data_IF_866437206023
#
_entry.id   IF_866437206023
#
_cell.length_a   1.000
_cell.length_b   1.000
_cell.length_c   1.000
_cell.angle_alpha   90.00
_cell.angle_beta   90.00
_cell.angle_gamma   90.00
#
_symmetry.space_group_name_H-M   'P 1'
#
loop_
_entity.id
_entity.type
_entity.pdbx_description
1 polymer ?
#
# COMPACT_ATOMS: atom_id res chain seq x y z
N UNK A 1 0.59 -17.30 2.27
CA UNK A 1 1.43 -17.00 2.16
C UNK A 1 1.88 -17.35 3.64
N UNK A 2 3.25 -17.96 3.89
CA UNK A 2 3.82 -17.34 5.23
C UNK A 2 4.63 -16.13 5.56
N UNK A 3 3.46 -15.31 6.32
CA UNK A 3 3.52 -14.22 6.73
C UNK A 3 4.94 -13.51 7.52
N UNK A 4 5.68 -14.74 8.45
CA UNK A 4 6.66 -14.90 9.52
C UNK A 4 7.87 -14.53 8.68
N UNK A 5 7.85 -14.81 7.04
CA UNK A 5 9.38 -14.74 6.69
C UNK A 5 9.38 -13.14 6.18
N UNK A 6 10.86 -12.89 5.49
CA UNK A 6 11.08 -11.76 5.28
C UNK A 6 10.70 -11.45 3.73
N UNK A 7 10.95 -10.52 3.00
CA UNK A 7 11.26 -10.51 1.67
C UNK A 7 12.53 -11.35 1.04
N UNK A 8 13.70 -10.61 1.87
CA UNK A 8 15.00 -11.64 1.32
C UNK A 8 14.74 -13.18 1.28
N UNK A 9 14.30 -13.58 2.54
CA UNK A 9 13.61 -15.04 2.25
C UNK A 9 12.90 -15.78 1.13
N UNK A 10 11.95 -14.66 1.23
CA UNK A 10 10.78 -14.95 0.23
C UNK A 10 11.41 -15.15 -1.11
N UNK A 11 12.04 -14.14 -1.75
CA UNK A 11 12.29 -14.13 -3.33
C UNK A 11 13.64 -14.94 -2.91
N UNK A 12 14.61 -15.16 -2.05
CA UNK A 12 15.59 -15.98 -2.17
C UNK A 12 17.08 -14.88 -2.64
N UNK A 13 16.93 -14.07 -2.46
CA UNK A 13 17.34 -12.65 -3.11
C UNK A 13 17.90 -11.67 -1.69
N UNK A 14 19.40 -12.01 -1.62
CA UNK A 14 20.21 -11.26 -0.39
C UNK A 14 20.66 -9.99 -0.81
N UNK A 15 20.25 -9.09 -0.47
CA UNK A 15 21.17 -6.93 -0.97
C UNK A 15 22.17 -7.54 -0.05
N UNK A 16 23.02 -6.87 -0.81
CA UNK A 16 24.44 -6.38 -0.57
C UNK A 16 23.77 -4.94 0.42
N UNK A 17 25.37 -4.57 0.91
CA UNK A 17 24.88 -3.21 1.68
C UNK A 17 25.02 -1.88 0.91
N UNK A 18 24.24 -1.15 0.67
CA UNK A 18 23.63 0.16 -0.44
C UNK A 18 24.99 0.66 -0.71
N UNK A 19 25.45 0.87 -1.87
CA UNK A 19 26.53 2.03 -2.07
C UNK A 19 26.07 3.26 -1.59
N UNK A 20 24.91 3.81 -1.53
CA UNK A 20 24.18 5.04 -1.47
C UNK A 20 23.47 4.84 0.00
N UNK A 21 23.82 6.23 0.77
CA UNK A 21 23.71 5.82 2.25
C UNK A 21 22.31 6.81 2.54
N UNK A 22 21.70 7.12 1.07
CA UNK A 22 20.35 7.63 1.59
C UNK A 22 19.32 7.08 2.82
N UNK A 23 18.52 8.15 3.62
CA UNK A 23 17.15 7.64 4.37
C UNK A 23 16.38 6.54 3.78
N UNK A 24 15.77 6.68 2.70
CA UNK A 24 15.40 5.92 1.67
C UNK A 24 15.46 4.43 1.75
N UNK A 25 17.19 4.38 0.84
CA UNK A 25 17.95 3.16 0.50
C UNK A 25 17.45 2.26 1.74
N UNK A 26 18.61 2.97 2.92
CA UNK A 26 18.80 2.49 4.23
C UNK A 26 17.74 1.88 4.99
N UNK A 27 16.73 2.19 4.51
CA UNK A 27 15.48 1.94 5.08
C UNK A 27 15.08 0.63 4.15
N UNK A 28 14.50 0.92 2.93
CA UNK A 28 13.84 -0.23 2.54
C UNK A 28 14.73 -1.65 2.09
N UNK A 29 16.64 -1.22 2.49
CA UNK A 29 17.35 -2.58 3.01
C UNK A 29 16.64 -3.30 4.08
N UNK A 30 16.41 -2.60 5.47
CA UNK A 30 16.64 -2.63 7.00
C UNK A 30 14.60 -3.37 6.14
N UNK A 31 14.04 -3.10 5.77
CA UNK A 31 12.74 -3.86 5.88
C UNK A 31 12.23 -5.15 4.82
N UNK A 32 13.42 -5.14 3.94
CA UNK A 32 13.52 -6.22 3.59
C UNK A 32 14.03 -7.56 4.32
N UNK A 33 14.73 -7.21 5.58
CA UNK A 33 14.66 -8.22 6.31
C UNK A 33 14.04 -8.10 7.61
N UNK A 34 12.92 -7.51 7.85
CA UNK A 34 11.85 -7.56 8.80
C UNK A 34 10.38 -7.84 7.66
N UNK A 35 10.33 -9.31 8.98
CA UNK A 35 8.81 -10.03 8.82
C UNK A 35 7.96 -9.76 7.95
N UNK A 36 7.28 -9.92 7.35
CA UNK A 36 6.12 -9.27 6.61
C UNK A 36 4.85 -9.09 7.59
N UNK A 37 4.96 -9.53 8.16
CA UNK A 37 3.91 -9.62 9.51
C UNK A 37 3.76 -8.38 10.16
N UNK A 38 5.29 -7.96 10.26
CA UNK A 38 5.81 -7.01 11.43
C UNK A 38 5.52 -5.78 10.65
N UNK A 39 5.20 -5.45 9.20
CA UNK A 39 5.26 -4.62 8.45
C UNK A 39 3.85 -3.68 8.62
N UNK A 40 3.98 -2.28 8.85
CA UNK A 40 3.81 -1.45 9.42
C UNK A 40 2.80 -0.64 7.38
N UNK A 41 1.62 0.06 8.21
CA UNK A 41 0.99 0.62 6.76
C UNK A 41 2.51 1.87 6.10
N UNK A 42 2.99 2.52 6.79
CA UNK A 42 4.09 3.41 6.55
C UNK A 42 5.29 2.50 5.50
N UNK A 43 5.59 0.88 6.23
CA UNK A 43 6.61 0.56 5.40
C UNK A 43 6.00 -0.18 4.60
N UNK A 44 4.69 -0.82 4.13
CA UNK A 44 4.27 -0.95 2.77
C UNK A 44 4.14 -0.10 2.32
N UNK A 45 3.58 1.02 2.29
CA UNK A 45 3.44 2.18 1.76
C UNK A 45 4.71 2.67 1.22
N UNK A 46 5.96 2.64 1.68
CA UNK A 46 7.37 3.35 1.27
C UNK A 46 7.92 1.97 0.34
N UNK A 47 7.66 0.40 0.97
CA UNK A 47 7.94 -0.54 -0.41
C UNK A 47 7.39 -0.32 -1.53
N UNK A 48 6.34 -0.46 -1.77
CA UNK A 48 5.20 0.00 -2.63
C UNK A 48 5.39 0.77 -3.31
N UNK A 49 6.12 2.15 -2.95
CA UNK A 49 5.74 3.09 -3.60
C UNK A 49 7.35 3.08 -4.34
N UNK A 50 8.38 2.11 -3.96
CA UNK A 50 9.43 2.15 -4.83
C UNK A 50 9.80 0.76 -5.67
N UNK A 51 8.17 0.01 -5.49
CA UNK A 51 7.96 -1.17 -6.62
C UNK A 51 8.56 -2.85 -5.65
N UNK A 52 8.79 -2.38 -4.76
CA UNK A 52 9.96 -3.54 -4.24
C UNK A 52 9.03 -4.98 -3.70
N UNK A 53 9.40 -5.69 -4.17
CA UNK A 53 8.57 -7.06 -3.84
C UNK A 53 6.78 -7.32 -3.79
N UNK A 54 6.64 -6.37 -4.75
CA UNK A 54 5.16 -6.67 -4.79
C UNK A 54 4.24 -7.28 -5.16
N UNK A 55 4.45 -8.79 -5.42
CA UNK A 55 3.89 -9.96 -5.59
C UNK A 55 3.66 -10.50 -3.66
N UNK A 56 4.38 -9.64 -3.29
CA UNK A 56 4.35 -10.03 -1.51
C UNK A 56 3.40 -9.15 -0.80
N UNK A 57 4.25 -8.07 -0.83
CA UNK A 57 2.95 -6.48 -0.36
C UNK A 57 2.15 -6.48 -0.61
N UNK A 58 1.57 -6.22 -2.09
CA UNK A 58 0.35 -5.79 -2.57
C UNK A 58 -0.98 -6.76 -1.50
N UNK A 59 -0.84 -7.93 -1.73
CA UNK A 59 -1.96 -8.70 -0.92
C UNK A 59 -2.25 -8.17 0.14
N UNK A 60 -0.83 -8.12 1.38
CA UNK A 60 -1.31 -7.29 2.41
C UNK A 60 -1.46 -5.91 2.49
N UNK A 61 -1.42 -4.85 1.66
CA UNK A 61 -1.80 -3.50 1.46
C UNK A 61 -3.13 -3.70 1.04
N UNK A 62 -3.81 -4.76 -0.02
CA UNK A 62 -4.80 -4.88 0.16
C UNK A 62 -5.54 -5.55 1.22
N UNK A 63 -5.49 -6.53 2.02
CA UNK A 63 -5.93 -6.49 3.44
C UNK A 63 -5.82 -5.36 4.21
N UNK A 64 -4.63 -4.32 4.29
CA UNK A 64 -4.96 -3.19 4.91
C UNK A 64 -5.71 -2.56 4.10
N UNK A 65 -5.99 -2.13 3.20
CA UNK A 65 -7.16 -1.12 2.87
C UNK A 65 -8.56 -1.77 2.59
N UNK A 66 -8.77 -2.61 2.36
CA UNK A 66 -10.01 -3.26 2.28
C UNK A 66 -10.25 -3.35 4.47
N UNK A 67 -10.12 -3.05 5.07
CA UNK A 67 -9.96 -2.93 6.45
C UNK A 67 -10.12 -1.40 6.71
N UNK A 68 -9.26 -0.20 6.21
CA UNK A 68 -9.61 1.23 5.85
C UNK A 68 -8.75 1.68 5.22
N UNK A 69 -9.61 2.46 4.37
CA UNK A 69 -8.96 2.73 3.16
C UNK A 69 -8.27 3.64 3.06
N UNK A 70 -8.98 4.96 3.95
CA UNK A 70 -7.95 6.08 4.08
C UNK A 70 -6.33 5.99 4.96
N UNK A 71 -6.38 4.48 5.53
CA UNK A 71 -5.43 4.44 6.28
C UNK A 71 -3.65 5.44 6.27
N UNK A 72 -3.73 6.12 7.09
CA UNK A 72 -1.68 7.00 6.89
C UNK A 72 -0.93 5.93 7.27
N UNK A 73 -0.10 6.04 6.36
CA UNK A 73 1.42 5.59 6.30
C UNK A 73 2.41 6.70 6.61
N UNK A 74 2.31 7.16 7.53
CA UNK A 74 2.80 8.36 8.00
C UNK A 74 3.27 9.74 7.09
N UNK A 75 2.56 9.73 5.73
CA UNK A 75 2.11 11.09 4.78
C UNK A 75 1.34 11.89 5.25
N UNK A 76 0.08 11.33 4.96
CA UNK A 76 -1.09 11.81 4.84
C UNK A 76 -2.05 10.49 4.83
N UNK A 77 -3.22 11.15 5.47
CA UNK A 77 -4.73 10.22 5.14
C UNK A 77 -4.87 9.20 4.17
N UNK A 78 -4.79 8.17 3.56
CA UNK A 78 -4.98 7.58 2.46
C UNK A 78 -3.46 7.31 1.27
N UNK A 79 -2.39 7.68 1.69
CA UNK A 79 -0.93 7.52 1.09
C UNK A 79 -0.29 5.99 0.53
N UNK A 80 -1.10 5.00 1.65
CA UNK A 80 -0.97 3.77 1.43
C UNK A 80 -1.71 3.30 -0.46
N UNK A 81 -3.25 3.70 -0.27
CA UNK A 81 -4.00 3.37 -0.80
C UNK A 81 -3.39 4.05 -2.49
N UNK A 82 -2.84 5.53 -2.25
CA UNK A 82 -2.21 6.46 -3.53
C UNK A 82 -0.83 5.97 -3.40
N UNK A 83 -0.13 4.60 -2.78
CA UNK A 83 1.26 3.90 -3.30
C UNK A 83 1.14 2.62 -4.07
N UNK A 84 -0.27 2.25 -3.56
CA UNK A 84 -0.44 1.58 -4.19
C UNK A 84 -1.37 1.60 -5.78
N UNK A 85 -2.12 2.88 -6.23
CA UNK A 85 -2.44 2.98 -7.50
C UNK A 85 -1.04 3.42 -8.16
N UNK A 86 -0.24 3.62 -7.52
CA UNK A 86 0.90 4.30 -8.14
C UNK A 86 1.98 3.12 -9.19
N UNK A 87 1.52 1.80 -8.71
CA UNK A 87 2.12 0.70 -9.38
C UNK A 87 2.05 0.90 -10.60
N UNK A 88 2.77 0.15 -11.28
CA UNK A 88 3.36 0.07 -12.87
C UNK A 88 1.84 -0.82 -13.64
N UNK A 89 1.18 -0.66 -14.63
CA UNK A 89 0.46 -1.20 -15.25
C UNK A 89 1.02 -2.58 -15.38
N UNK A 90 2.42 -2.77 -15.67
CA UNK A 90 2.89 -4.38 -15.86
C UNK A 90 2.61 -4.99 -15.23
N UNK A 91 2.87 -4.64 -13.50
CA UNK A 91 2.30 -5.63 -12.60
C UNK A 91 0.96 -5.98 -12.37
N UNK A 92 0.12 -5.25 -12.78
CA UNK A 92 -1.28 -5.84 -12.92
C UNK A 92 -1.92 -6.22 -13.96
N UNK A 93 -0.93 -6.29 -14.92
CA UNK A 93 -1.09 -7.16 -16.04
C UNK A 93 -0.97 -8.48 -16.25
N UNK A 94 0.14 -8.57 -15.56
CA UNK A 94 1.19 -9.81 -14.82
C UNK A 94 0.16 -10.41 -13.58
N UNK A 95 -0.42 -10.16 -13.32
CA UNK A 95 -1.55 -10.88 -11.72
C UNK A 95 -3.00 -10.38 -11.58
N UNK A 96 -3.51 -11.12 -12.38
CA UNK A 96 -5.03 -11.28 -12.66
C UNK A 96 -5.93 -11.33 -11.81
N UNK A 97 -5.51 -12.12 -10.91
CA UNK A 97 -5.99 -12.52 -9.27
C UNK A 97 -6.04 -10.65 -8.21
N UNK A 98 -5.05 -10.45 -7.99
CA UNK A 98 -4.70 -9.29 -7.67
C UNK A 98 -4.86 -7.95 -8.55
N UNK A 99 -5.38 -7.81 -9.72
CA UNK A 99 -5.84 -7.18 -10.48
C UNK A 99 -7.30 -6.98 -10.00
N UNK A 100 -8.25 -8.42 -9.80
CA UNK A 100 -9.49 -8.12 -9.31
C UNK A 100 -10.12 -7.63 -8.18
N UNK A 101 -9.22 -7.92 -6.78
CA UNK A 101 -8.95 -7.65 -5.83
C UNK A 101 -8.88 -6.44 -5.80
N UNK A 102 -8.09 -5.45 -6.93
CA UNK A 102 -7.91 -4.13 -7.09
C UNK A 102 -9.42 -3.29 -7.30
N UNK A 103 -9.59 -3.89 -8.51
CA UNK A 103 -10.98 -3.78 -8.94
C UNK A 103 -12.47 -3.71 -7.69
N UNK A 104 -12.56 -4.59 -6.72
CA UNK A 104 -13.67 -4.63 -5.94
C UNK A 104 -13.07 -3.26 -4.81
N UNK A 105 -11.61 -3.30 -4.70
CA UNK A 105 -11.59 -1.83 -4.28
C UNK A 105 -11.75 -0.85 -4.54
N UNK A 106 -11.52 -0.53 -6.00
CA UNK A 106 -12.16 0.40 -6.62
C UNK A 106 -14.13 0.75 -6.58
N UNK A 107 -14.42 -0.28 -6.52
CA UNK A 107 -15.94 -0.28 -6.34
C UNK A 107 -15.80 0.74 -4.75
N UNK A 108 -15.29 -0.06 -3.67
CA UNK A 108 -15.25 0.66 -2.29
C UNK A 108 -14.91 2.41 -2.15
N UNK A 109 -14.14 2.19 -2.80
CA UNK A 109 -13.91 3.86 -3.14
C UNK A 109 -14.98 5.14 -3.68
N UNK A 110 -15.10 4.40 -4.91
CA UNK A 110 -16.34 5.32 -5.45
C UNK A 110 -17.43 5.11 -4.07
N UNK A 111 -18.13 4.18 -3.45
CA UNK A 111 -19.34 4.05 -2.60
C UNK A 111 -18.83 5.37 -1.64
N UNK A 112 -17.28 4.92 -1.25
CA UNK A 112 -16.96 5.97 0.03
C UNK A 112 -17.08 7.41 -0.64
N UNK A 113 -16.71 8.06 -1.53
CA UNK A 113 -16.42 9.19 -2.28
C UNK A 113 -18.11 9.65 -2.48
N UNK A 114 -19.29 8.62 -3.08
CA UNK A 114 -20.19 9.00 -3.20
C UNK A 114 -20.78 9.66 -2.08
N UNK A 115 -20.66 8.60 -0.46
CA UNK A 115 -20.92 9.26 1.04
C UNK A 115 -20.37 10.01 1.47
N UNK A 116 -18.75 10.55 0.78
CA UNK A 116 -18.44 11.92 1.59
C UNK A 116 -19.32 12.92 0.78
N UNK A 117 -19.20 12.84 -0.31
CA UNK A 117 -20.27 14.46 -1.34
C UNK A 117 -20.87 14.61 -0.77
N UNK A 118 -22.21 13.84 -0.24
CA UNK A 118 -23.21 13.47 0.45
C UNK A 118 -23.46 14.08 1.62
N UNK A 119 -22.01 14.06 2.23
CA UNK A 119 -21.75 14.21 4.03
C UNK A 119 -21.60 15.58 4.07
N UNK A 120 -20.58 16.16 2.84
CA UNK A 120 -20.55 17.35 2.69
C UNK A 120 -21.34 18.06 2.33
N UNK A 121 -22.40 17.98 1.06
CA UNK A 121 -23.34 19.12 0.70
C UNK A 121 -24.31 19.21 1.68
N UNK A 122 -24.90 18.15 2.89
CA UNK A 122 -25.43 18.03 4.16
C UNK A 122 -25.15 19.34 5.03
N UNK A 123 -23.48 18.98 5.64
CA UNK A 123 -22.80 19.91 6.07
C UNK A 123 -22.88 21.39 5.85
N UNK A 124 -22.55 21.84 4.66
CA UNK A 124 -22.43 22.70 3.46
C UNK A 124 -24.29 23.73 3.99
N UNK A 125 -24.77 22.57 3.59
CA UNK A 125 -26.47 23.00 3.56
C UNK A 125 -26.74 23.15 5.10
N UNK A 126 -26.17 22.93 6.33
CA UNK A 126 -26.98 23.28 7.51
C UNK A 126 -25.78 24.09 8.51
N UNK A 127 -24.44 24.32 7.88
CA UNK A 127 -23.52 25.25 8.96
C UNK A 127 -22.68 26.34 8.15
N UNK A 128 -23.36 26.86 6.49
CA UNK A 128 -23.42 28.01 5.73
C UNK A 128 -23.91 28.89 6.47
N UNK A 129 -22.53 30.53 6.79
CA UNK A 129 -22.93 31.42 7.34
C UNK A 129 -23.73 32.28 6.36
#
# INVERSE_FOLDING_TARGET
MDYSKTLEVLENDIWEEPEFNSHLVTTCHKLRKTPLKNLTAENLRMLIGQEIGLIYLIPLALDVLENHLLVSGDMYEGDLLCSLAGVSKQFWDSNAELKARAFDLIHSIDSALETLQRAKSNLDSNISW
#
